data_IF_511314355683
#
_entry.id   IF_511314355683
#
_cell.length_a   1.000
_cell.length_b   1.000
_cell.length_c   1.000
_cell.angle_alpha   90.00
_cell.angle_beta   90.00
_cell.angle_gamma   90.00
#
_symmetry.space_group_name_H-M   'P 1'
#
loop_
_entity.id
_entity.type
_entity.pdbx_description
1 polymer ?
#
# COMPACT_ATOMS: atom_id res chain seq x y z
N UNK A 1 -17.49 -17.78 -6.44
CA UNK A 1 -17.26 -17.43 -5.44
C UNK A 1 -16.02 -18.11 -4.84
N UNK A 2 -15.09 -17.18 -4.47
CA UNK A 2 -14.28 -17.42 -3.59
C UNK A 2 -14.02 -17.38 -2.42
N UNK A 3 -13.62 -18.80 -2.03
CA UNK A 3 -13.17 -18.75 0.04
C UNK A 3 -11.99 -18.27 0.08
N UNK A 4 -11.67 -17.37 1.21
CA UNK A 4 -10.58 -17.46 1.78
C UNK A 4 -10.75 -17.36 3.44
N UNK A 5 -9.80 -16.81 4.06
CA UNK A 5 -9.57 -16.97 5.68
C UNK A 5 -9.29 -15.31 5.99
N UNK A 6 -10.01 -14.83 6.66
CA UNK A 6 -9.74 -13.40 7.16
C UNK A 6 -9.09 -13.36 8.36
N UNK A 7 -7.61 -13.26 8.82
CA UNK A 7 -7.13 -12.88 9.73
C UNK A 7 -7.44 -11.46 10.65
N UNK A 8 -7.70 -12.44 12.20
CA UNK A 8 -8.49 -11.23 12.80
C UNK A 8 -7.44 -11.53 14.43
N UNK A 9 -6.73 -10.31 14.66
CA UNK A 9 -6.25 -11.01 16.14
C UNK A 9 -7.17 -10.63 17.55
N UNK A 10 -7.49 -10.99 18.46
CA UNK A 10 -8.07 -11.10 19.34
C UNK A 10 -7.16 -11.24 20.59
N UNK A 11 -7.53 -9.93 21.65
CA UNK A 11 -7.27 -10.66 23.20
C UNK A 11 -5.99 -11.38 24.08
N UNK A 12 -5.86 -10.32 25.04
CA UNK A 12 -5.08 -10.91 25.96
C UNK A 12 -3.54 -11.44 26.00
N UNK A 13 -3.21 -11.76 24.60
CA UNK A 13 -1.86 -11.59 24.19
C UNK A 13 -1.63 -11.50 23.11
N UNK A 14 -0.91 -10.57 22.87
CA UNK A 14 -0.73 -10.02 21.21
C UNK A 14 -0.52 -10.46 20.10
N UNK A 15 -0.12 -12.31 20.30
CA UNK A 15 0.06 -12.69 19.25
C UNK A 15 -0.44 -13.40 18.90
N UNK A 16 -1.91 -14.18 19.30
CA UNK A 16 -2.70 -14.85 18.86
C UNK A 16 -3.41 -14.40 17.74
N UNK A 17 -3.66 -15.21 16.43
CA UNK A 17 -4.20 -14.91 15.48
C UNK A 17 -5.72 -15.81 15.35
N UNK A 18 -6.34 -15.62 14.71
CA UNK A 18 -7.67 -16.60 14.68
C UNK A 18 -7.86 -16.41 13.27
N UNK A 19 -8.02 -17.14 12.21
CA UNK A 19 -8.57 -17.15 11.11
C UNK A 19 -10.22 -17.39 10.63
N UNK A 20 -10.88 -16.47 10.41
CA UNK A 20 -12.46 -16.43 9.60
C UNK A 20 -12.83 -16.65 8.06
N UNK A 21 -13.34 -17.96 8.42
CA UNK A 21 -13.90 -17.87 6.68
C UNK A 21 -14.79 -17.21 6.06
N UNK A 22 -13.99 -16.53 5.26
CA UNK A 22 -15.00 -16.02 4.11
C UNK A 22 -15.09 -16.12 2.68
N UNK A 23 -15.81 -15.33 1.88
CA UNK A 23 -16.56 -15.36 0.58
C UNK A 23 -16.36 -14.38 0.00
N UNK A 24 -15.44 -14.05 -0.94
CA UNK A 24 -15.47 -12.93 -2.29
C UNK A 24 -16.10 -13.08 -3.19
N UNK A 25 -17.19 -12.67 -3.66
CA UNK A 25 -17.60 -12.44 -4.64
C UNK A 25 -17.11 -12.42 -6.64
N UNK A 26 -16.91 -13.18 -7.02
CA UNK A 26 -15.84 -13.25 -8.01
C UNK A 26 -17.12 -12.85 -9.48
N UNK A 27 -16.92 -11.64 -10.27
CA UNK A 27 -17.68 -11.26 -11.43
C UNK A 27 -17.26 -12.85 -12.33
N UNK A 28 -18.65 -13.15 -13.09
CA UNK A 28 -18.13 -13.90 -13.93
C UNK A 28 -17.21 -14.20 -14.95
N UNK A 29 -16.75 -12.61 -15.16
CA UNK A 29 -15.99 -12.34 -16.40
C UNK A 29 -14.69 -12.53 -16.15
N UNK A 30 -14.25 -12.34 -14.67
CA UNK A 30 -12.80 -12.94 -14.07
C UNK A 30 -12.68 -14.01 -13.18
N UNK A 31 -13.91 -15.24 -13.54
CA UNK A 31 -13.92 -16.30 -13.43
C UNK A 31 -12.56 -17.37 -13.87
N UNK A 32 -12.59 -17.71 -15.44
CA UNK A 32 -11.49 -18.31 -15.67
C UNK A 32 -10.23 -17.84 -15.29
N UNK A 33 -10.34 -16.65 -15.30
CA UNK A 33 -8.62 -15.77 -15.03
C UNK A 33 -8.27 -16.11 -13.57
N UNK A 34 -9.43 -16.16 -12.57
CA UNK A 34 -8.84 -16.34 -11.42
C UNK A 34 -8.67 -17.67 -10.99
N UNK A 35 -9.42 -18.89 -11.64
CA UNK A 35 -9.34 -20.45 -11.57
C UNK A 35 -8.09 -20.81 -12.04
N UNK A 36 -7.28 -20.29 -13.62
CA UNK A 36 -6.33 -20.49 -14.01
C UNK A 36 -5.14 -20.15 -13.55
N UNK A 37 -5.36 -19.21 -12.99
CA UNK A 37 -4.38 -18.49 -11.32
C UNK A 37 -3.94 -19.25 -10.64
N UNK A 38 -5.24 -19.43 -9.77
CA UNK A 38 -5.12 -20.18 -8.32
C UNK A 38 -4.64 -22.27 -8.74
N UNK A 39 -5.34 -22.73 -10.10
CA UNK A 39 -5.24 -23.68 -10.10
C UNK A 39 -3.19 -23.69 -10.47
N UNK A 40 -2.84 -23.11 -11.52
CA UNK A 40 -1.57 -22.82 -11.49
C UNK A 40 -0.71 -22.68 -10.47
N UNK A 41 -0.79 -21.86 -9.61
CA UNK A 41 0.33 -21.84 -7.74
C UNK A 41 -0.50 -22.98 -7.22
N UNK A 42 -1.39 -23.95 -6.87
CA UNK A 42 -1.77 -25.28 -6.97
C UNK A 42 -0.84 -26.47 -7.10
N UNK A 43 -1.04 -26.03 -8.41
CA UNK A 43 0.28 -27.10 -9.48
C UNK A 43 1.60 -26.85 -9.47
N UNK A 44 2.24 -25.40 -9.31
CA UNK A 44 3.62 -25.30 -8.69
C UNK A 44 3.91 -25.87 -7.37
N UNK A 45 3.38 -25.16 -6.28
CA UNK A 45 3.47 -25.45 -5.10
C UNK A 45 2.71 -26.66 -4.39
N UNK A 46 2.52 -27.96 -5.46
CA UNK A 46 2.11 -29.10 -5.04
C UNK A 46 3.29 -30.20 -4.59
N UNK A 47 4.68 -29.94 -5.12
CA UNK A 47 5.36 -30.72 -3.80
C UNK A 47 5.96 -30.04 -2.39
N UNK A 48 5.64 -28.47 -2.38
CA UNK A 48 6.17 -28.25 -1.25
C UNK A 48 4.71 -28.62 -0.30
N UNK A 49 3.48 -28.13 -0.71
CA UNK A 49 2.70 -28.88 -0.21
C UNK A 49 1.86 -30.26 0.49
N UNK A 50 2.93 -31.26 -0.36
CA UNK A 50 2.95 -32.99 0.05
C UNK A 50 3.82 -32.57 0.80
N UNK A 51 5.14 -32.16 0.94
CA UNK A 51 5.89 -32.13 1.60
C UNK A 51 5.81 -31.67 3.42
N UNK A 52 5.21 -30.47 3.26
CA UNK A 52 4.63 -29.45 4.47
C UNK A 52 3.38 -30.67 4.93
N UNK A 53 3.04 -31.35 4.29
CA UNK A 53 1.54 -32.74 4.90
C UNK A 53 2.17 -33.36 5.77
N UNK A 54 3.28 -34.16 4.87
CA UNK A 54 3.76 -35.22 5.81
C UNK A 54 4.98 -35.17 6.82
N UNK A 55 5.62 -33.51 6.57
CA UNK A 55 6.36 -33.32 7.97
C UNK A 55 5.24 -32.83 9.09
N UNK A 56 4.17 -32.62 8.79
CA UNK A 56 2.96 -31.97 9.82
C UNK A 56 2.64 -33.39 10.71
N UNK A 57 2.35 -33.91 9.72
CA UNK A 57 1.71 -36.22 10.04
C UNK A 57 2.66 -36.70 10.67
N UNK A 58 4.19 -36.63 10.27
CA UNK A 58 4.59 -37.62 10.82
C UNK A 58 6.17 -36.47 11.58
N UNK A 59 5.70 -35.34 12.14
CA UNK A 59 6.89 -34.56 13.04
C UNK A 59 8.44 -34.73 12.59
N UNK A 60 8.74 -35.61 11.24
CA UNK A 60 10.22 -35.27 10.11
C UNK A 60 10.42 -34.54 9.47
N UNK A 61 11.77 -34.08 9.27
CA UNK A 61 12.02 -33.13 8.39
C UNK A 61 12.40 -33.65 6.90
N UNK A 62 12.59 -35.00 7.13
CA UNK A 62 12.52 -35.91 6.02
C UNK A 62 11.58 -37.30 5.65
N UNK A 63 10.51 -36.69 6.12
CA UNK A 63 9.38 -37.99 5.98
C UNK A 63 9.73 -38.90 4.71
N UNK A 64 10.48 -39.14 3.26
CA UNK A 64 10.75 -39.66 2.80
C UNK A 64 11.73 -40.67 2.78
N UNK A 65 12.26 -40.86 4.11
CA UNK A 65 13.32 -41.70 4.51
C UNK A 65 12.87 -42.21 5.95
N UNK A 66 13.19 -43.74 6.09
CA UNK A 66 13.18 -44.20 6.89
C UNK A 66 13.93 -43.58 8.48
N UNK A 67 13.27 -43.71 9.68
CA UNK A 67 14.12 -42.76 10.61
C UNK A 67 15.54 -43.60 10.83
N UNK A 68 15.74 -45.15 10.85
CA UNK A 68 17.18 -45.90 10.64
C UNK A 68 17.78 -45.88 9.68
N UNK A 69 17.17 -45.10 8.81
CA UNK A 69 18.12 -45.22 7.02
C UNK A 69 19.64 -44.47 7.39
N UNK A 70 20.56 -45.37 6.34
CA UNK A 70 21.52 -44.66 6.15
C UNK A 70 21.46 -43.87 4.93
N UNK A 71 22.00 -42.81 5.35
CA UNK A 71 22.15 -42.00 3.43
C UNK A 71 23.40 -41.47 3.51
N UNK A 72 23.74 -41.17 2.43
CA UNK A 72 25.59 -40.41 2.21
C UNK A 72 25.00 -39.55 2.40
N UNK A 73 25.81 -38.25 2.74
CA UNK A 73 25.22 -37.06 3.33
C UNK A 73 25.23 -35.89 2.28
N UNK A 74 25.94 -36.38 1.05
CA UNK A 74 26.47 -35.40 0.10
C UNK A 74 24.65 -35.48 -0.51
N UNK A 75 23.96 -36.27 -0.91
CA UNK A 75 22.24 -36.71 -1.15
C UNK A 75 21.70 -35.88 -0.68
N UNK A 76 22.00 -34.88 0.82
CA UNK A 76 20.97 -33.68 1.27
C UNK A 76 21.45 -32.35 0.56
N UNK A 77 22.32 -32.66 0.08
CA UNK A 77 22.85 -30.96 -0.46
C UNK A 77 21.50 -30.48 -1.05
N UNK A 78 21.13 -30.47 -2.20
CA UNK A 78 20.03 -30.32 -2.92
C UNK A 78 19.01 -30.29 -2.05
N UNK A 79 18.35 -30.89 -0.65
CA UNK A 79 17.52 -31.13 0.21
C UNK A 79 17.47 -30.03 1.16
N UNK A 80 19.08 -29.68 1.71
CA UNK A 80 19.06 -28.71 2.80
C UNK A 80 19.33 -27.48 2.50
N UNK A 81 20.10 -27.02 0.71
CA UNK A 81 20.59 -25.63 0.46
C UNK A 81 19.64 -25.69 -0.64
N UNK A 82 18.59 -26.18 -1.56
CA UNK A 82 17.90 -26.26 -2.02
C UNK A 82 18.36 -26.30 -3.72
N UNK A 83 19.59 -25.84 -3.58
CA UNK A 83 20.40 -26.20 -5.06
C UNK A 83 20.40 -27.37 -5.96
N UNK A 84 20.06 -27.16 -7.14
CA UNK A 84 20.00 -28.45 -7.76
C UNK A 84 21.39 -28.82 -8.22
N UNK A 85 22.81 -27.60 -8.49
CA UNK A 85 23.69 -27.66 -8.91
C UNK A 85 24.84 -28.35 -7.94
N UNK A 86 25.25 -29.70 -8.16
CA UNK A 86 25.66 -30.66 -7.39
C UNK A 86 27.46 -30.87 -8.06
N UNK A 87 27.56 -30.62 -9.25
CA UNK A 87 28.83 -31.17 -10.23
C UNK A 87 29.44 -29.79 -10.97
N UNK A 88 30.29 -29.81 -10.57
CA UNK A 88 31.31 -28.71 -11.20
C UNK A 88 31.01 -28.21 -13.05
N UNK A 89 30.21 -29.36 -13.81
CA UNK A 89 30.08 -28.97 -14.98
C UNK A 89 28.96 -27.96 -15.28
N UNK A 90 28.09 -27.71 -13.98
CA UNK A 90 27.00 -27.00 -13.89
C UNK A 90 25.13 -27.49 -14.58
N UNK A 91 25.01 -26.54 -14.51
CA UNK A 91 23.02 -27.10 -15.28
C UNK A 91 23.31 -27.28 -16.31
N UNK A 92 22.59 -28.22 -17.11
CA UNK A 92 21.79 -27.83 -18.20
C UNK A 92 20.91 -26.79 -18.84
N UNK A 93 21.69 -25.73 -19.21
CA UNK A 93 21.10 -24.77 -19.91
C UNK A 93 19.70 -24.91 -20.38
N UNK A 94 19.16 -25.96 -21.23
CA UNK A 94 18.16 -26.93 -21.96
C UNK A 94 17.32 -26.62 -20.91
N UNK A 95 17.92 -27.25 -19.90
CA UNK A 95 16.56 -27.73 -18.52
C UNK A 95 16.27 -26.91 -17.79
N UNK A 96 17.52 -25.94 -17.31
CA UNK A 96 16.55 -24.59 -16.85
C UNK A 96 15.73 -23.90 -18.01
N UNK A 97 15.97 -23.49 -18.98
CA UNK A 97 15.25 -22.80 -19.49
C UNK A 97 13.32 -23.33 -19.64
N UNK A 98 13.80 -24.65 -19.98
CA UNK A 98 12.78 -25.21 -20.15
C UNK A 98 11.61 -25.50 -18.33
N UNK A 99 12.31 -25.67 -17.50
CA UNK A 99 11.68 -25.31 -16.43
C UNK A 99 11.44 -23.55 -15.79
N UNK A 100 11.97 -22.87 -16.27
CA UNK A 100 11.27 -21.55 -16.02
C UNK A 100 10.65 -21.05 -17.04
N UNK A 101 10.61 -21.49 -18.10
CA UNK A 101 9.13 -21.52 -19.03
C UNK A 101 7.76 -21.95 -18.77
N UNK A 102 8.08 -23.19 -18.46
CA UNK A 102 6.76 -24.23 -17.63
C UNK A 102 6.09 -24.02 -16.19
N UNK A 103 8.02 -24.19 -15.37
CA UNK A 103 7.63 -24.36 -13.73
C UNK A 103 7.53 -25.78 -13.66
N UNK A 104 7.23 -26.46 -14.53
CA UNK A 104 6.68 -27.92 -14.09
C UNK A 104 8.44 -28.43 -13.10
N UNK A 105 7.44 -29.31 -12.30
CA UNK A 105 7.99 -30.27 -11.28
C UNK A 105 8.87 -31.29 -12.35
N UNK A 106 8.51 -32.02 -13.21
CA UNK A 106 8.87 -33.17 -13.65
C UNK A 106 10.29 -32.77 -14.68
N UNK A 107 10.72 -31.60 -15.01
CA UNK A 107 11.82 -30.73 -15.13
C UNK A 107 12.95 -30.71 -14.25
N UNK A 108 12.46 -30.46 -13.03
CA UNK A 108 13.49 -30.79 -12.08
C UNK A 108 14.26 -32.16 -11.76
N UNK A 109 13.40 -32.83 -11.74
CA UNK A 109 13.36 -34.63 -11.84
C UNK A 109 14.98 -34.91 -12.48
N UNK A 110 14.56 -34.40 -14.07
CA UNK A 110 15.26 -34.59 -14.94
C UNK A 110 16.49 -33.65 -14.59
N UNK A 111 16.68 -32.59 -14.32
CA UNK A 111 17.73 -31.46 -13.70
C UNK A 111 18.86 -32.68 -12.91
N UNK A 112 18.00 -32.79 -11.72
CA UNK A 112 18.93 -34.11 -10.54
C UNK A 112 19.33 -35.24 -10.93
N UNK A 113 18.55 -36.12 -11.69
CA UNK A 113 19.14 -37.02 -12.71
C UNK A 113 20.22 -36.76 -13.87
N UNK A 114 20.20 -35.39 -14.51
CA UNK A 114 21.52 -35.37 -14.87
C UNK A 114 22.76 -34.79 -14.02
N UNK A 115 22.32 -34.44 -12.90
CA UNK A 115 23.49 -34.07 -12.03
C UNK A 115 23.70 -35.30 -11.48
N UNK A 116 23.61 -36.17 -10.68
CA UNK A 116 23.52 -37.06 -10.72
C UNK A 116 24.41 -38.35 -11.81
N UNK A 117 24.02 -38.06 -13.22
CA UNK A 117 24.63 -38.82 -13.57
C UNK A 117 25.87 -38.65 -14.39
N UNK A 118 26.07 -37.25 -14.18
CA UNK A 118 27.31 -36.16 -14.59
C UNK A 118 28.76 -36.53 -13.86
N UNK A 119 29.34 -36.87 -14.41
CA UNK A 119 31.06 -37.23 -13.96
C UNK A 119 31.33 -35.85 -13.56
N UNK A 120 32.31 -36.23 -13.06
CA UNK A 120 33.54 -35.21 -12.32
C UNK A 120 33.18 -34.61 -10.92
N UNK A 121 33.92 -33.78 -10.25
CA UNK A 121 34.29 -33.48 -9.26
C UNK A 121 33.14 -32.71 -8.73
N UNK A 122 32.70 -32.04 -7.02
CA UNK A 122 31.90 -31.65 -6.76
C UNK A 122 32.02 -30.28 -6.96
N UNK A 123 30.88 -29.28 -7.10
CA UNK A 123 30.84 -27.99 -7.26
C UNK A 123 31.41 -27.23 -6.19
N UNK A 124 31.99 -26.07 -6.55
CA UNK A 124 32.57 -25.31 -5.40
C UNK A 124 31.65 -24.77 -4.36
N UNK A 125 30.21 -24.68 -4.92
CA UNK A 125 29.05 -23.81 -3.65
C UNK A 125 29.02 -25.42 -2.89
N UNK A 126 28.63 -26.23 -3.40
CA UNK A 126 28.89 -27.40 -2.65
C UNK A 126 29.60 -27.84 -2.02
N UNK A 127 31.03 -27.76 -1.81
CA UNK A 127 32.12 -27.64 -0.88
C UNK A 127 32.31 -26.68 0.33
N UNK A 128 31.54 -25.62 -0.12
CA UNK A 128 31.69 -24.09 0.45
C UNK A 128 30.93 -24.64 1.83
N UNK A 129 29.28 -25.22 1.01
CA UNK A 129 28.39 -24.78 2.17
C UNK A 129 28.39 -26.58 3.26
N UNK A 130 29.40 -27.36 2.59
CA UNK A 130 29.48 -28.34 3.71
C UNK A 130 30.53 -28.45 4.67
N UNK A 131 31.74 -27.27 4.39
CA UNK A 131 32.74 -26.82 5.19
C UNK A 131 32.06 -26.30 6.08
N UNK A 132 30.99 -25.15 5.61
CA UNK A 132 30.25 -24.34 6.47
C UNK A 132 29.55 -25.38 7.64
N UNK A 133 28.96 -26.15 7.41
CA UNK A 133 27.97 -27.23 8.40
C UNK A 133 29.12 -28.00 9.10
N UNK A 134 30.42 -28.23 8.99
CA UNK A 134 31.08 -29.01 9.61
C UNK A 134 31.68 -28.29 10.59
N UNK A 135 32.00 -27.23 9.79
CA UNK A 135 32.24 -25.65 11.25
C UNK A 135 31.46 -25.63 12.32
N UNK A 136 30.27 -26.06 11.99
CA UNK A 136 29.35 -26.04 12.58
C UNK A 136 28.64 -27.68 13.64
N UNK A 137 30.03 -28.59 13.29
CA UNK A 137 29.75 -30.22 14.25
C UNK A 137 29.15 -31.07 13.76
N UNK A 138 28.75 -30.79 12.28
CA UNK A 138 28.01 -31.45 11.64
C UNK A 138 28.75 -32.50 10.45
N UNK A 139 29.10 -33.87 10.26
CA UNK A 139 29.84 -35.03 10.05
C UNK A 139 30.17 -34.35 8.68
N UNK A 140 31.23 -35.31 7.96
CA UNK A 140 31.95 -34.75 6.54
C UNK A 140 30.95 -35.20 5.67
N UNK A 141 30.49 -34.47 4.42
CA UNK A 141 29.57 -35.18 3.59
C UNK A 141 30.22 -36.25 2.82
N UNK A 142 31.18 -37.10 3.06
CA UNK A 142 31.48 -38.41 2.71
C UNK A 142 31.09 -39.57 3.78
N UNK A 143 30.36 -38.77 4.72
CA UNK A 143 30.07 -39.87 5.82
C UNK A 143 28.59 -40.68 5.66
N UNK A 144 28.36 -41.94 5.47
CA UNK A 144 27.38 -42.03 5.64
C UNK A 144 26.56 -42.14 7.24
N UNK A 145 25.67 -41.47 7.41
CA UNK A 145 24.92 -41.10 8.35
C UNK A 145 23.48 -41.97 8.62
N UNK A 146 23.13 -41.72 9.81
CA UNK A 146 21.18 -42.30 10.04
C UNK A 146 20.74 -41.06 10.14
N UNK A 147 19.43 -40.92 9.40
CA UNK A 147 18.51 -40.26 9.50
C UNK A 147 18.15 -39.37 10.16
N UNK A 148 17.88 -40.04 11.30
CA UNK A 148 17.33 -39.77 12.74
C UNK A 148 18.53 -38.27 13.30
N UNK A 149 19.69 -38.52 13.21
CA UNK A 149 20.90 -38.04 13.71
C UNK A 149 21.00 -36.91 12.97
N UNK A 150 20.75 -36.58 11.43
CA UNK A 150 20.50 -35.40 10.83
C UNK A 150 19.80 -34.56 11.08
N UNK A 151 18.44 -34.89 11.23
CA UNK A 151 17.12 -34.22 11.52
C UNK A 151 17.27 -33.57 13.17
N UNK A 152 18.08 -34.20 14.01
CA UNK A 152 18.02 -33.89 15.06
C UNK A 152 19.56 -32.17 15.14
N UNK A 153 20.42 -32.81 14.24
CA UNK A 153 21.07 -31.48 13.81
C UNK A 153 20.50 -30.14 13.05
N UNK A 154 19.47 -30.60 12.23
CA UNK A 154 18.34 -29.59 11.40
C UNK A 154 17.64 -28.56 12.05
N UNK A 155 16.94 -29.60 13.23
CA UNK A 155 16.44 -29.01 14.54
C UNK A 155 17.32 -28.21 15.48
N UNK A 156 18.37 -28.36 15.29
CA UNK A 156 19.26 -27.56 16.97
C UNK A 156 20.32 -26.54 16.02
N UNK A 157 20.55 -27.08 14.92
CA UNK A 157 21.30 -25.87 13.45
C UNK A 157 20.63 -24.87 12.75
N UNK A 158 19.60 -25.59 12.41
CA UNK A 158 18.72 -24.69 11.55
C UNK A 158 17.60 -24.55 11.72
N UNK A 159 17.51 -23.55 12.69
CA UNK A 159 16.33 -23.12 13.30
C UNK A 159 15.07 -22.30 12.04
N UNK A 160 15.66 -21.54 11.57
CA UNK A 160 14.75 -20.45 9.99
C UNK A 160 14.82 -21.17 9.04
N UNK A 161 15.07 -22.20 9.31
CA UNK A 161 14.77 -23.30 8.46
C UNK A 161 13.46 -24.30 8.50
N UNK A 162 13.28 -24.58 9.81
CA UNK A 162 11.82 -25.48 10.18
C UNK A 162 10.87 -25.23 8.74
N UNK A 163 10.48 -25.53 8.82
CA UNK A 163 9.16 -25.88 8.10
C UNK A 163 7.76 -25.09 9.22
N UNK A 164 6.84 -24.72 8.48
CA UNK A 164 5.68 -24.34 9.04
C UNK A 164 4.87 -24.79 9.23
N UNK A 165 4.97 -26.24 10.18
CA UNK A 165 3.58 -27.49 10.29
C UNK A 165 2.87 -26.98 11.43
N UNK A 166 3.11 -25.90 12.29
CA UNK A 166 2.06 -25.62 12.95
C UNK A 166 0.41 -25.55 12.39
N UNK A 167 -0.20 -25.84 13.09
CA UNK A 167 -1.81 -25.38 12.39
C UNK A 167 -2.52 -24.35 12.66
N UNK A 168 -3.36 -23.34 11.94
CA UNK A 168 -3.95 -22.00 12.88
C UNK A 168 -5.36 -22.80 13.67
N UNK A 169 -5.55 -21.90 14.54
CA UNK A 169 -7.02 -21.57 15.19
C UNK A 169 -7.87 -21.21 13.95
N UNK A 170 -9.26 -21.91 14.35
CA UNK A 170 -10.47 -21.33 13.20
C UNK A 170 -11.24 -20.69 13.99
N UNK A 171 -12.05 -19.77 13.95
CA UNK A 171 -13.03 -19.11 14.79
C UNK A 171 -14.47 -20.35 15.62
N UNK A 172 -14.34 -21.18 14.44
CA UNK A 172 -15.59 -22.29 15.06
C UNK A 172 -14.67 -23.63 15.99
N UNK A 173 -13.62 -23.09 16.27
CA UNK A 173 -12.49 -24.15 17.12
C UNK A 173 -12.00 -24.97 16.54
N UNK A 174 -12.36 -25.21 15.38
CA UNK A 174 -11.29 -25.95 14.23
C UNK A 174 -9.81 -25.93 14.15
N UNK A 175 -9.25 -26.78 12.87
CA UNK A 175 -7.79 -26.03 12.74
C UNK A 175 -7.62 -26.32 11.48
N UNK A 176 -7.16 -25.36 10.96
CA UNK A 176 -6.69 -25.37 9.49
C UNK A 176 -5.29 -25.50 9.41
N UNK A 177 -5.05 -26.62 8.29
CA UNK A 177 -3.39 -27.14 8.51
C UNK A 177 -2.20 -26.07 7.65
N UNK A 178 -1.46 -26.37 7.70
CA UNK A 178 -0.64 -25.21 7.77
C UNK A 178 -0.59 -25.47 5.77
N UNK A 179 -0.34 -26.86 5.52
CA UNK A 179 0.13 -27.59 3.73
C UNK A 179 -1.72 -27.00 2.93
N UNK A 180 -3.01 -26.91 3.98
CA UNK A 180 -3.98 -26.40 2.60
C UNK A 180 -3.90 -24.78 2.65
N UNK A 181 -3.04 -24.04 3.00
CA UNK A 181 -2.40 -22.67 2.67
C UNK A 181 -2.17 -22.40 0.95
N UNK A 182 -3.22 -21.57 0.63
CA UNK A 182 -2.68 -21.47 -1.11
C UNK A 182 -1.46 -21.61 -1.11
N UNK A 183 -0.49 -19.91 -0.78
CA UNK A 183 0.96 -19.72 -1.15
C UNK A 183 1.86 -19.79 -0.02
N UNK A 184 2.37 -20.93 -0.82
CA UNK A 184 3.70 -21.88 0.11
C UNK A 184 5.13 -21.41 -0.67
N UNK A 185 5.88 -21.22 -0.21
CA UNK A 185 7.17 -21.27 -0.54
C UNK A 185 8.09 -21.87 0.03
N UNK A 186 9.56 -21.90 -0.50
CA UNK A 186 10.78 -22.57 0.18
C UNK A 186 11.30 -21.91 1.09
N UNK A 187 11.62 -21.78 2.10
CA UNK A 187 11.85 -20.91 3.31
C UNK A 187 13.44 -20.51 3.22
N UNK A 188 14.28 -19.47 3.13
CA UNK A 188 15.48 -19.22 3.03
C UNK A 188 15.85 -20.27 1.89
N UNK A 189 15.19 -20.00 0.74
CA UNK A 189 15.88 -20.38 -0.96
C UNK A 189 16.95 -19.26 -1.06
N UNK A 190 18.03 -18.98 -0.33
CA UNK A 190 18.76 -18.24 -0.87
C UNK A 190 18.99 -18.25 -3.18
N UNK A 191 19.21 -19.68 -2.97
CA UNK A 191 19.57 -20.00 -4.44
C UNK A 191 19.25 -18.55 -5.61
N UNK A 192 17.41 -18.57 -4.94
CA UNK A 192 16.62 -17.99 -6.76
C UNK A 192 17.15 -16.03 -6.03
N UNK A 193 17.37 -15.80 -5.04
CA UNK A 193 17.41 -14.49 -3.87
C UNK A 193 18.86 -13.84 -4.38
N UNK A 194 19.93 -14.60 -4.40
CA UNK A 194 21.37 -14.38 -4.46
C UNK A 194 21.54 -14.27 -6.38
N UNK A 195 21.25 -15.04 -6.34
CA UNK A 195 22.57 -15.90 -7.79
C UNK A 195 21.21 -16.43 -9.45
N UNK A 196 20.05 -15.58 -9.38
CA UNK A 196 18.93 -16.31 -10.11
C UNK A 196 19.15 -17.52 -10.23
N UNK A 197 19.81 -18.30 -9.58
CA UNK A 197 19.48 -20.22 -9.85
C UNK A 197 18.04 -20.37 -9.18
N UNK A 198 17.92 -21.94 -9.45
CA UNK A 198 16.91 -22.44 -9.47
C UNK A 198 16.63 -23.21 -7.92
N UNK A 199 15.52 -23.01 -7.39
CA UNK A 199 15.39 -24.06 -5.63
C UNK A 199 14.77 -25.38 -6.00
N UNK A 200 15.18 -26.21 -6.51
CA UNK A 200 14.72 -27.77 -6.58
C UNK A 200 13.41 -27.59 -5.32
N UNK A 201 12.26 -27.25 -5.64
CA UNK A 201 11.02 -27.47 -4.49
C UNK A 201 10.92 -29.26 -4.42
N UNK A 202 11.11 -30.03 -5.73
CA UNK A 202 10.67 -31.03 -5.42
C UNK A 202 11.79 -32.12 -4.21
N UNK A 203 12.96 -31.47 -4.15
CA UNK A 203 13.82 -31.88 -3.04
C UNK A 203 13.52 -31.11 -1.52
N UNK A 204 13.10 -29.85 -1.83
CA UNK A 204 13.60 -28.59 -0.86
C UNK A 204 12.93 -28.76 0.81
N UNK A 205 13.89 -29.20 1.59
CA UNK A 205 13.21 -29.39 2.97
C UNK A 205 12.10 -28.22 3.65
N UNK A 206 12.83 -27.33 3.69
CA UNK A 206 12.27 -26.35 4.06
C UNK A 206 10.99 -25.47 3.34
N UNK A 207 9.99 -25.46 4.39
CA UNK A 207 8.32 -25.00 3.34
C UNK A 207 7.64 -23.91 4.32
N UNK A 208 7.60 -22.80 3.84
CA UNK A 208 6.85 -22.05 4.75
C UNK A 208 5.48 -21.55 3.78
N UNK A 209 4.90 -20.32 4.84
CA UNK A 209 3.31 -19.91 4.19
C UNK A 209 4.06 -18.63 3.54
N UNK A 210 3.79 -17.81 2.74
CA UNK A 210 3.74 -16.46 2.61
C UNK A 210 3.00 -15.27 3.86
N UNK A 211 3.39 -14.75 4.21
CA UNK A 211 2.72 -13.61 5.00
C UNK A 211 2.45 -12.41 4.07
N UNK A 212 1.92 -12.01 5.12
CA UNK A 212 1.19 -10.19 4.56
C UNK A 212 2.69 -9.27 4.62
N UNK A 213 3.27 -9.93 5.56
CA UNK A 213 4.83 -8.53 5.36
C UNK A 213 5.47 -8.77 4.25
N UNK A 214 5.58 -10.61 3.53
CA UNK A 214 6.27 -10.82 2.50
C UNK A 214 6.02 -10.54 1.41
N UNK A 215 4.62 -10.23 1.46
CA UNK A 215 3.58 -9.95 0.21
C UNK A 215 3.98 -8.04 0.28
N UNK A 216 4.15 -7.48 1.66
CA UNK A 216 3.82 -5.99 1.30
C UNK A 216 5.40 -5.43 0.70
N UNK A 217 6.53 -6.17 1.30
CA UNK A 217 8.04 -6.12 1.22
C UNK A 217 8.14 -6.76 -0.48
N UNK A 218 7.45 -7.04 -1.06
CA UNK A 218 7.44 -7.53 -2.42
C UNK A 218 6.94 -6.65 -3.20
N UNK A 219 6.26 -5.79 -3.10
CA UNK A 219 5.10 -4.97 -3.54
C UNK A 219 6.02 -3.32 -2.96
N UNK A 220 6.38 -3.28 -2.43
CA UNK A 220 6.90 -2.29 -2.00
C UNK A 220 7.97 -1.76 -3.00
N UNK A 221 8.80 -1.07 -3.26
CA UNK A 221 9.79 -0.35 -4.08
C UNK A 221 10.88 -0.57 -3.12
N UNK A 222 11.49 -1.79 -3.96
CA UNK A 222 12.48 -2.63 -3.58
C UNK A 222 13.75 -2.96 -4.82
N UNK A 223 14.42 -2.93 -5.31
CA UNK A 223 15.35 -3.94 -6.31
C UNK A 223 15.07 -5.13 -6.30
N UNK A 224 14.62 -5.39 -5.61
CA UNK A 224 14.22 -7.05 -5.40
C UNK A 224 13.02 -7.30 -5.35
N UNK A 225 12.13 -6.37 -5.24
CA UNK A 225 10.82 -7.01 -5.40
C UNK A 225 10.08 -7.36 -6.81
N UNK A 226 8.53 -7.42 -6.95
CA UNK A 226 7.93 -7.87 -8.22
C UNK A 226 8.20 -7.09 -9.48
N UNK A 227 8.04 -6.23 -9.28
CA UNK A 227 8.25 -5.40 -10.58
C UNK A 227 9.36 -5.07 -10.84
N UNK A 228 10.75 -4.69 -10.17
CA UNK A 228 12.32 -5.15 -10.50
C UNK A 228 12.62 -5.88 -11.18
N UNK A 229 12.07 -7.63 -10.68
CA UNK A 229 11.74 -8.91 -11.62
C UNK A 229 11.81 -9.24 -12.91
N UNK A 230 10.45 -8.66 -13.01
CA UNK A 230 9.44 -9.00 -13.73
C UNK A 230 9.10 -7.55 -14.72
N UNK A 231 9.34 -6.70 -14.72
CA UNK A 231 8.99 -5.68 -15.70
C UNK A 231 9.63 -5.20 -16.74
N UNK A 232 8.57 -5.28 -18.02
CA UNK A 232 9.28 -5.67 -19.39
C UNK A 232 10.37 -4.34 -19.50
N UNK A 233 9.83 -3.10 -18.72
CA UNK A 233 10.51 -1.68 -19.60
C UNK A 233 11.29 -1.14 -18.10
N UNK A 234 12.30 -0.33 -18.67
CA UNK A 234 13.24 0.51 -17.43
C UNK A 234 12.25 0.47 -16.32
N UNK A 235 10.80 1.51 -16.92
CA UNK A 235 9.98 2.08 -16.30
C UNK A 235 9.23 1.31 -15.20
N UNK A 236 8.71 0.23 -15.85
CA UNK A 236 7.80 -0.71 -15.44
C UNK A 236 8.95 -1.36 -13.81
N UNK A 237 10.15 -1.29 -14.06
CA UNK A 237 10.98 -2.02 -12.83
C UNK A 237 11.19 -1.17 -11.62
N UNK A 238 10.69 0.59 -11.93
CA UNK A 238 10.89 1.49 -11.18
C UNK A 238 9.20 1.47 -10.50
N UNK A 239 8.54 0.91 -10.87
CA UNK A 239 6.99 0.73 -10.14
C UNK A 239 7.08 0.09 -8.99
N UNK A 240 6.25 0.35 -7.78
CA UNK A 240 5.62 0.01 -6.69
C UNK A 240 4.50 0.31 -6.40
N UNK A 241 3.71 -0.84 -5.51
CA UNK A 241 2.07 -0.86 -4.96
C UNK A 241 2.30 -0.55 -3.93
N UNK A 242 1.76 -0.25 -2.48
CA UNK A 242 0.86 -0.09 -1.72
C UNK A 242 0.13 -1.21 -1.67
N UNK A 243 -0.31 -1.88 -0.63
CA UNK A 243 -1.19 -3.17 -0.79
C UNK A 243 -2.45 -2.39 -0.55
N UNK A 244 -2.91 -1.55 0.06
CA UNK A 244 -4.12 -0.35 0.62
C UNK A 244 -4.09 0.45 -1.02
N UNK A 245 -3.45 0.22 -1.82
CA UNK A 245 -3.37 1.73 -3.20
C UNK A 245 -5.04 0.80 -4.03
N UNK A 246 -4.59 -0.27 -3.53
CA UNK A 246 -6.24 -1.44 -4.92
C UNK A 246 -7.06 -1.10 -4.35
N UNK A 247 -7.21 -1.32 -2.45
CA UNK A 247 -8.31 -1.04 -2.04
C UNK A 247 -8.91 0.65 -2.06
N UNK A 248 -7.84 1.49 -1.89
CA UNK A 248 -8.57 3.03 -1.88
C UNK A 248 -9.32 2.78 -3.36
N UNK A 249 -8.44 2.91 -4.94
CA UNK A 249 -8.83 2.71 -6.04
C UNK A 249 -10.28 2.16 -6.26
N UNK A 250 -10.54 1.21 -5.69
CA UNK A 250 -11.82 0.33 -5.99
C UNK A 250 -12.91 0.86 -4.98
N UNK A 251 -12.69 1.28 -3.77
CA UNK A 251 -13.45 2.32 -3.34
C UNK A 251 -14.37 3.53 -4.08
N UNK A 252 -13.33 4.50 -4.63
CA UNK A 252 -13.31 5.73 -5.49
C UNK A 252 -14.03 5.34 -6.38
N UNK A 253 -13.86 4.07 -7.12
CA UNK A 253 -14.66 3.83 -8.05
C UNK A 253 -15.96 3.39 -7.66
N UNK A 254 -16.47 3.04 -7.08
CA UNK A 254 -17.61 2.25 -6.84
C UNK A 254 -18.20 3.46 -5.96
N UNK A 255 -17.92 4.59 -5.42
CA UNK A 255 -18.23 5.95 -5.46
C UNK A 255 -18.42 6.69 -6.28
N UNK A 256 -17.05 6.56 -7.63
CA UNK A 256 -17.76 7.03 -8.57
C UNK A 256 -18.76 6.53 -9.47
N UNK A 257 -19.59 5.31 -9.19
CA UNK A 257 -20.44 4.67 -10.08
C UNK A 257 -21.97 5.01 -9.08
N UNK A 258 -21.53 5.94 -8.38
CA UNK A 258 -23.22 6.05 -6.84
C UNK A 258 -23.46 5.16 -6.18
N UNK A 259 -22.52 3.88 -6.26
CA UNK A 259 -22.86 2.84 -4.67
C UNK A 259 -23.33 3.43 -4.19
N UNK A 260 -24.42 2.49 -2.87
CA UNK A 260 -24.72 3.19 -1.36
C UNK A 260 -23.47 3.07 -0.73
N UNK A 261 -23.07 3.59 -0.04
CA UNK A 261 -22.05 3.61 0.89
C UNK A 261 -22.42 2.49 1.72
N UNK A 262 -23.69 1.98 2.32
CA UNK A 262 -23.94 0.90 3.02
C UNK A 262 -23.74 -0.38 2.36
N UNK A 263 -23.93 -0.46 0.98
CA UNK A 263 -23.01 -1.52 0.08
C UNK A 263 -21.37 -1.67 -0.08
N UNK A 264 -20.82 -0.70 -0.26
CA UNK A 264 -19.71 -0.31 0.03
C UNK A 264 -18.96 -0.98 1.38
N UNK A 265 -19.94 0.05 2.24
CA UNK A 265 -18.85 -0.81 3.77
C UNK A 265 -18.91 -2.05 4.04
N UNK A 266 -19.90 -2.49 3.63
CA UNK A 266 -20.61 -4.10 3.23
C UNK A 266 -19.29 -4.68 2.34
N UNK A 267 -19.24 -4.46 1.22
CA UNK A 267 -18.22 -5.02 0.32
C UNK A 267 -16.95 -5.39 1.30
N UNK A 268 -16.44 -3.90 1.76
CA UNK A 268 -15.01 -3.95 2.22
C UNK A 268 -15.32 -4.45 4.16
N UNK A 269 -16.26 -5.23 4.19
CA UNK A 269 -16.46 -5.44 5.35
C UNK A 269 -16.38 -4.48 7.03
N UNK A 270 -16.17 -3.39 6.29
CA UNK A 270 -16.07 -1.85 7.21
C UNK A 270 -17.13 -2.10 8.38
N UNK A 271 -17.24 -2.18 9.34
CA UNK A 271 -18.01 -1.33 10.83
C UNK A 271 -18.81 -0.42 10.61
N UNK A 272 -18.59 0.74 10.43
CA UNK A 272 -19.11 2.11 9.94
C UNK A 272 -18.70 2.55 8.45
N UNK A 273 -19.68 3.15 7.85
CA UNK A 273 -19.92 4.12 6.79
C UNK A 273 -18.70 5.10 6.96
N UNK A 274 -18.64 5.68 7.64
CA UNK A 274 -17.47 6.72 8.08
C UNK A 274 -16.12 6.17 7.33
N UNK A 275 -15.80 5.11 7.81
CA UNK A 275 -14.85 4.49 7.46
C UNK A 275 -14.46 4.43 5.97
N UNK A 276 -15.99 4.56 5.01
CA UNK A 276 -15.15 4.06 3.92
C UNK A 276 -15.28 5.11 2.89
N UNK A 277 -15.17 6.79 3.46
CA UNK A 277 -14.89 7.99 3.05
C UNK A 277 -13.24 8.03 3.55
N UNK A 278 -12.91 7.37 4.18
CA UNK A 278 -11.39 7.90 4.71
C UNK A 278 -10.61 7.43 3.69
N UNK A 279 -11.21 6.37 2.77
CA UNK A 279 -11.05 5.30 1.15
C UNK A 279 -11.23 6.62 0.07
N UNK A 280 -12.16 7.28 0.43
CA UNK A 280 -12.56 7.72 -0.81
C UNK A 280 -11.77 9.29 -1.51
N UNK A 281 -10.78 8.73 -2.38
CA UNK A 281 -10.07 10.31 -3.25
C UNK A 281 -10.58 10.78 -4.47
N UNK A 282 -11.86 10.89 -4.30
CA UNK A 282 -12.79 11.87 -5.24
C UNK A 282 -12.33 13.24 -5.75
N UNK A 283 -12.11 13.73 -6.31
CA UNK A 283 -12.02 15.01 -6.83
C UNK A 283 -12.94 15.95 -5.53
N UNK A 284 -12.92 17.46 -5.51
CA UNK A 284 -14.17 18.10 -4.67
C UNK A 284 -14.72 18.19 -6.13
N UNK A 285 -14.37 18.50 -7.26
CA UNK A 285 -15.06 18.12 -8.30
C UNK A 285 -15.89 16.95 -9.14
N UNK A 286 -15.49 16.29 -8.56
CA UNK A 286 -16.71 14.53 -8.75
C UNK A 286 -17.45 14.40 -7.85
N UNK A 287 -16.86 14.87 -6.43
CA UNK A 287 -17.90 14.73 -5.86
C UNK A 287 -19.36 15.53 -6.04
N UNK A 288 -18.88 16.84 -6.10
CA UNK A 288 -20.22 18.00 -6.35
C UNK A 288 -20.81 17.74 -7.36
N UNK A 289 -20.42 16.88 -8.36
CA UNK A 289 -21.10 16.47 -9.78
C UNK A 289 -22.32 15.59 -9.49
N UNK A 290 -21.68 14.52 -8.03
CA UNK A 290 -22.89 13.13 -8.10
C UNK A 290 -23.84 14.20 -7.13
N UNK A 291 -24.07 15.24 -6.45
CA UNK A 291 -24.95 15.76 -5.80
C UNK A 291 -26.40 16.09 -6.39
N UNK A 292 -27.21 15.73 -6.04
CA UNK A 292 -28.67 15.76 -7.02
C UNK A 292 -29.19 16.96 -6.83
N UNK A 293 -28.63 18.20 -7.59
CA UNK A 293 -29.50 19.48 -7.36
C UNK A 293 -30.73 19.41 -7.73
N UNK A 294 -31.68 20.49 -7.45
CA UNK A 294 -32.82 20.67 -7.38
C UNK A 294 -32.84 21.57 -8.69
N UNK A 295 -34.18 21.15 -9.60
CA UNK A 295 -34.58 21.58 -10.53
C UNK A 295 -33.74 23.16 -11.03
N UNK A 296 -34.68 24.08 -10.17
CA UNK A 296 -33.63 25.03 -9.89
C UNK A 296 -32.63 25.72 -9.67
N UNK A 297 -31.98 24.77 -9.41
CA UNK A 297 -30.80 24.62 -9.00
C UNK A 297 -29.85 24.46 -10.88
N UNK A 298 -30.18 23.17 -10.95
CA UNK A 298 -29.12 22.72 -12.55
C UNK A 298 -29.28 23.99 -13.18
N UNK A 299 -30.23 24.70 -13.19
CA UNK A 299 -30.84 25.72 -14.60
C UNK A 299 -29.66 27.12 -14.51
N UNK A 300 -28.70 27.12 -13.06
CA UNK A 300 -27.68 27.93 -12.81
C UNK A 300 -26.51 28.00 -13.44
N UNK A 301 -25.81 29.08 -13.87
CA UNK A 301 -24.63 29.07 -14.23
C UNK A 301 -23.29 27.48 -13.37
N UNK A 302 -22.54 27.42 -14.40
CA UNK A 302 -21.70 26.03 -13.87
C UNK A 302 -21.06 26.22 -12.40
N UNK A 303 -20.23 27.25 -12.36
CA UNK A 303 -19.95 27.81 -11.14
C UNK A 303 -21.07 28.03 -10.28
N UNK A 304 -22.35 28.64 -10.23
CA UNK A 304 -23.53 28.28 -9.22
C UNK A 304 -23.81 27.84 -8.82
N UNK A 305 -24.21 26.53 -9.98
CA UNK A 305 -24.07 24.95 -9.44
C UNK A 305 -23.51 24.83 -8.51
N UNK A 306 -22.34 24.62 -8.77
CA UNK A 306 -21.16 23.75 -8.13
C UNK A 306 -21.46 25.00 -6.21
N UNK A 307 -21.43 25.81 -6.57
CA UNK A 307 -21.42 26.56 -5.07
C UNK A 307 -23.24 25.99 -4.38
N UNK A 308 -23.59 25.57 -5.51
CA UNK A 308 -25.47 25.04 -4.60
C UNK A 308 -24.83 23.90 -3.97
N UNK A 309 -23.85 23.14 -4.96
CA UNK A 309 -23.85 21.74 -4.45
C UNK A 309 -23.12 21.67 -2.98
N UNK A 310 -22.35 22.38 -3.14
CA UNK A 310 -21.53 22.79 -1.97
C UNK A 310 -22.16 22.85 -0.52
N UNK A 311 -23.41 23.75 -0.55
CA UNK A 311 -24.36 24.48 0.21
C UNK A 311 -25.24 23.54 0.74
N UNK A 312 -25.20 22.44 -0.31
CA UNK A 312 -26.45 21.13 0.26
C UNK A 312 -25.94 20.31 0.71
N UNK A 313 -24.19 20.00 0.54
CA UNK A 313 -23.83 19.00 1.18
C UNK A 313 -23.00 19.30 2.11
N UNK A 314 -23.37 20.86 2.77
CA UNK A 314 -23.03 21.44 4.15
C UNK A 314 -20.89 21.98 3.84
N UNK A 315 -20.57 21.65 2.81
CA UNK A 315 -19.41 21.82 2.24
C UNK A 315 -18.79 23.42 2.09
N UNK A 316 -19.72 24.19 1.74
CA UNK A 316 -19.51 25.75 1.61
C UNK A 316 -20.45 26.37 3.31
N UNK A 317 -19.84 27.44 3.96
CA UNK A 317 -20.01 28.51 4.64
C UNK A 317 -19.24 29.50 4.64
N UNK A 318 -20.39 30.68 4.68
CA UNK A 318 -19.77 32.37 4.96
C UNK A 318 -21.18 33.21 4.40
N UNK A 319 -21.19 34.22 4.28
CA UNK A 319 -21.92 35.46 3.99
C UNK A 319 -22.92 35.33 2.72
N UNK A 320 -22.39 35.11 1.75
CA UNK A 320 -22.81 34.16 0.92
C UNK A 320 -23.89 33.14 1.03
N UNK A 321 -23.23 32.19 2.11
CA UNK A 321 -24.39 31.07 2.01
C UNK A 321 -25.39 31.27 3.24
N UNK A 322 -25.21 32.46 4.02
CA UNK A 322 -25.62 32.64 5.09
C UNK A 322 -26.85 33.52 4.58
N UNK A 323 -26.30 34.26 3.68
CA UNK A 323 -27.68 34.91 2.87
C UNK A 323 -28.37 34.15 2.29
N UNK A 324 -27.73 33.43 1.22
CA UNK A 324 -28.20 32.06 0.29
C UNK A 324 -29.85 31.45 1.00
N UNK A 325 -29.21 30.68 2.51
CA UNK A 325 -30.16 30.42 3.20
C UNK A 325 -31.22 30.92 3.94
N UNK A 326 -30.87 32.93 4.01
CA UNK A 326 -31.77 33.66 4.69
C UNK A 326 -32.86 33.99 3.46
N UNK A 327 -32.39 33.99 2.43
CA UNK A 327 -33.31 34.28 1.51
C UNK A 327 -34.12 33.12 1.03
N UNK A 328 -33.36 32.25 1.05
CA UNK A 328 -34.13 30.33 0.52
C UNK A 328 -35.56 30.27 1.84
N UNK A 329 -35.06 30.87 3.19
CA UNK A 329 -36.29 30.77 4.15
C UNK A 329 -37.57 31.80 4.02
N UNK A 330 -36.58 33.25 4.12
CA UNK A 330 -37.57 34.29 3.68
C UNK A 330 -38.31 34.37 2.51
N UNK A 331 -37.74 34.21 1.14
CA UNK A 331 -38.46 34.38 0.17
C UNK A 331 -38.49 32.82 -0.76
N UNK A 332 -38.57 31.64 -0.60
CA UNK A 332 -38.34 30.60 -1.48
C UNK A 332 -36.94 30.66 -2.24
N UNK A 333 -36.74 29.32 -2.96
CA UNK A 333 -35.81 28.37 -3.34
C UNK A 333 -35.53 29.27 -4.99
N UNK A 334 -36.98 30.45 -5.80
CA UNK A 334 -36.22 30.51 -6.79
C UNK A 334 -35.16 32.18 -6.37
N UNK A 335 -35.46 33.02 -5.53
CA UNK A 335 -34.80 34.35 -5.15
C UNK A 335 -33.61 34.19 -4.83
N UNK A 336 -33.71 32.46 -4.19
CA UNK A 336 -32.51 32.01 -3.69
C UNK A 336 -31.23 31.91 -4.64
N UNK A 337 -31.88 31.05 -5.78
CA UNK A 337 -31.15 30.58 -6.72
C UNK A 337 -30.67 32.10 -7.43
N UNK A 338 -31.96 32.92 -8.11
CA UNK A 338 -31.16 34.14 -8.56
C UNK A 338 -30.36 35.01 -7.99
N UNK A 339 -30.15 34.59 -6.37
CA UNK A 339 -29.11 35.93 -5.66
C UNK A 339 -28.00 34.96 -5.71
N UNK A 340 -27.75 33.32 -5.78
CA UNK A 340 -26.67 32.45 -6.03
C UNK A 340 -26.23 33.05 -7.56
N UNK A 341 -26.85 32.96 -8.24
CA UNK A 341 -26.39 33.20 -9.95
C UNK A 341 -25.76 34.24 -10.08
N UNK A 342 -26.44 35.39 -9.31
CA UNK A 342 -25.38 36.83 -9.60
C UNK A 342 -23.90 36.82 -8.52
N UNK A 343 -23.94 35.79 -7.44
CA UNK A 343 -22.83 36.49 -6.75
C UNK A 343 -22.12 35.00 -6.29
N UNK A 344 -22.45 33.92 -6.99
CA UNK A 344 -21.50 32.63 -6.95
C UNK A 344 -20.33 33.08 -7.80
N UNK A 345 -19.74 34.00 -9.11
CA UNK A 345 -18.63 34.26 -9.56
C UNK A 345 -17.79 34.72 -8.38
N UNK A 346 -18.28 35.37 -7.07
CA UNK A 346 -17.54 35.61 -6.16
C UNK A 346 -16.63 34.48 -5.19
N UNK A 347 -17.10 32.94 -5.65
CA UNK A 347 -16.55 32.25 -4.27
C UNK A 347 -15.91 31.41 -5.21
N UNK A 348 -14.76 31.21 -4.20
CA UNK A 348 -14.12 29.67 -4.65
C UNK A 348 -13.54 29.59 -3.29
N UNK A 349 -13.16 28.03 -3.43
CA UNK A 349 -12.78 27.24 -2.50
C UNK A 349 -10.91 26.90 -2.69
N UNK A 350 -10.02 27.44 -2.13
CA UNK A 350 -8.78 27.54 -1.75
C UNK A 350 -8.63 26.19 -0.74
N UNK A 351 -7.41 26.01 -0.59
CA UNK A 351 -7.11 24.85 0.26
C UNK A 351 -6.34 25.45 1.57
N UNK A 352 -7.48 26.58 2.13
CA UNK A 352 -6.80 26.78 3.32
C UNK A 352 -8.43 27.74 3.76
N UNK A 353 -9.59 27.46 2.85
CA UNK A 353 -10.55 28.24 3.38
C UNK A 353 -11.09 28.61 1.90
N UNK A 354 -12.48 29.74 1.89
CA UNK A 354 -13.27 30.43 1.07
C UNK A 354 -12.91 31.65 0.99
N UNK A 355 -12.30 31.81 -0.32
CA UNK A 355 -12.49 33.80 -1.26
C UNK A 355 -13.80 33.96 -1.61
N UNK A 356 -13.79 35.05 -1.35
CA UNK A 356 -15.36 36.11 -1.75
C UNK A 356 -14.66 37.00 -2.74
N UNK A 357 -14.27 37.34 -3.32
CA UNK A 357 -13.43 38.23 -4.01
C UNK A 357 -14.29 38.11 -5.48
N UNK A 358 -14.80 38.96 -6.37
CA UNK A 358 -15.24 39.06 -7.75
C UNK A 358 -14.02 38.61 -8.46
N UNK A 359 -14.05 37.62 -9.82
CA UNK A 359 -13.37 37.46 -10.27
C UNK A 359 -13.16 38.80 -11.65
N UNK A 360 -14.26 39.52 -11.52
CA UNK A 360 -13.93 40.87 -12.34
C UNK A 360 -12.38 41.88 -12.49
N UNK A 361 -11.82 41.12 -11.22
CA UNK A 361 -10.56 42.02 -10.72
C UNK A 361 -9.17 40.74 -10.95
N UNK A 362 -7.89 41.31 -11.55
CA UNK A 362 -7.04 40.51 -11.61
C UNK A 362 -6.51 39.50 -10.46
N UNK A 363 -5.78 38.45 -11.57
CA UNK A 363 -5.56 37.45 -10.40
C UNK A 363 -4.69 37.84 -9.29
N UNK A 364 -5.02 37.19 -8.15
CA UNK A 364 -4.07 37.97 -6.90
C UNK A 364 -2.47 37.83 -6.92
N UNK A 365 -1.46 38.44 -6.54
CA UNK A 365 -0.22 38.53 -6.98
C UNK A 365 0.67 37.26 -5.72
N UNK A 366 -0.04 37.11 -4.73
CA UNK A 366 0.04 36.61 -3.60
C UNK A 366 -0.60 34.79 -3.47
N UNK A 367 -0.88 34.07 -4.96
CA UNK A 367 -1.75 33.34 -5.17
C UNK A 367 -1.95 32.35 -4.12
N UNK A 368 -2.81 31.65 -3.49
CA UNK A 368 -3.22 30.57 -2.51
C UNK A 368 -2.25 31.16 -0.83
N UNK A 369 -2.07 32.11 -0.83
CA UNK A 369 -1.61 32.89 0.68
C UNK A 369 -2.49 33.40 1.58
N UNK A 370 -3.90 33.79 0.73
CA UNK A 370 -4.97 34.15 1.68
C UNK A 370 -5.13 34.01 3.33
N UNK A 371 -4.46 32.98 3.67
CA UNK A 371 -4.10 32.91 5.41
C UNK A 371 -3.60 33.50 5.51
N UNK A 372 -2.51 34.37 4.91
CA UNK A 372 -1.69 35.56 5.29
C UNK A 372 -2.49 37.30 5.03
N UNK A 373 -3.67 36.90 6.00
CA UNK A 373 -4.11 38.83 6.40
C UNK A 373 -5.02 38.56 5.01
N UNK A 374 -5.59 38.14 4.18
CA UNK A 374 -6.41 38.67 3.51
C UNK A 374 -7.69 39.10 4.12
N UNK A 375 -8.38 40.09 3.22
CA UNK A 375 -9.33 40.52 4.14
C UNK A 375 -10.51 39.51 3.39
N UNK A 376 -10.38 39.26 2.28
CA UNK A 376 -11.20 37.71 1.03
C UNK A 376 -11.52 36.76 1.34
N UNK A 377 -10.47 36.31 2.93
CA UNK A 377 -10.79 35.07 3.37
C UNK A 377 -11.60 34.76 4.51
N UNK A 378 -12.70 33.37 4.14
CA UNK A 378 -13.68 32.87 4.92
C UNK A 378 -13.01 31.47 5.57
N UNK A 379 -13.18 31.83 7.06
CA UNK A 379 -12.55 30.39 7.54
C UNK A 379 -13.84 29.32 7.49
N UNK A 380 -13.50 27.94 7.24
CA UNK A 380 -14.11 26.81 7.44
C UNK A 380 -14.06 25.85 8.26
N UNK A 381 -15.44 24.89 8.54
CA UNK A 381 -15.28 24.09 9.31
C UNK A 381 -14.86 22.69 8.79
N UNK A 382 -14.19 22.67 7.35
CA UNK A 382 -13.68 21.73 6.72
C UNK A 382 -12.42 20.66 7.03
N UNK A 383 -12.75 19.67 7.54
CA UNK A 383 -11.01 19.07 8.17
C UNK A 383 -10.28 19.01 7.32
N UNK A 384 -10.04 18.84 5.79
CA UNK A 384 -8.89 18.87 4.86
C UNK A 384 -8.01 20.52 5.02
N UNK A 385 -9.17 21.88 5.38
CA UNK A 385 -8.81 23.14 4.90
C UNK A 385 -7.61 23.12 6.51
N UNK A 386 -8.50 22.65 7.79
CA UNK A 386 -7.71 22.45 8.52
C UNK A 386 -6.58 21.81 9.13
N UNK A 387 -6.10 20.68 8.28
CA UNK A 387 -5.27 19.53 8.23
C UNK A 387 -4.08 20.62 7.23
N UNK A 388 -4.69 20.94 6.24
CA UNK A 388 -3.45 22.18 5.22
C UNK A 388 -3.19 23.13 5.64
N UNK A 389 -3.69 23.85 6.36
CA UNK A 389 -3.57 25.00 7.30
C UNK A 389 -2.02 24.11 8.92
N UNK A 390 -2.62 23.30 9.59
CA UNK A 390 -1.80 22.33 10.53
C UNK A 390 -0.17 22.41 9.53
N UNK A 391 -0.16 21.73 8.54
CA UNK A 391 0.61 21.24 7.77
C UNK A 391 1.63 22.50 7.25
N UNK A 392 1.10 23.50 6.99
CA UNK A 392 1.82 25.24 6.60
C UNK A 392 2.55 25.85 7.77
N UNK A 393 1.56 25.20 9.16
CA UNK A 393 1.97 25.87 10.61
C UNK A 393 3.48 25.05 10.53
N UNK A 394 3.30 23.98 10.47
CA UNK A 394 4.49 23.04 11.13
C UNK A 394 5.60 23.32 10.19
N UNK A 395 5.49 23.32 8.65
CA UNK A 395 6.81 23.83 7.86
C UNK A 395 7.32 25.59 8.31
N UNK A 396 6.16 26.04 8.74
CA UNK A 396 6.87 27.58 8.93
C UNK A 396 7.60 27.53 10.29
N UNK A 397 7.05 26.86 11.25
CA UNK A 397 7.47 26.27 12.18
C UNK A 397 8.78 25.64 12.18
N UNK A 398 9.42 25.01 11.26
CA UNK A 398 10.74 24.12 11.49
C UNK A 398 11.32 25.49 10.43
N UNK A 399 10.75 26.34 9.92
CA UNK A 399 11.75 26.84 9.04
C UNK A 399 11.94 28.07 9.74
N UNK A 400 11.67 28.71 11.03
CA UNK A 400 11.63 29.61 12.00
C UNK A 400 12.89 28.93 12.67
N UNK A 401 13.51 27.54 12.93
CA UNK A 401 14.22 27.14 13.81
C UNK A 401 15.24 27.38 13.11
N UNK A 402 15.40 26.79 11.75
CA UNK A 402 16.33 27.38 11.01
C UNK A 402 17.01 28.51 10.62
N UNK A 403 16.19 29.90 10.47
CA UNK A 403 16.21 30.89 10.19
C UNK A 403 17.21 31.27 11.50
N UNK A 404 16.88 30.75 12.83
CA UNK A 404 17.26 31.42 14.24
C UNK A 404 18.78 31.04 14.17
N UNK A 405 18.99 29.61 13.66
CA UNK A 405 20.67 29.25 13.42
C UNK A 405 21.19 30.03 12.56
N UNK A 406 20.93 30.71 12.05
CA UNK A 406 21.64 31.88 11.05
C UNK A 406 21.86 33.10 11.47
N UNK A 407 23.63 33.58 11.30
CA UNK A 407 24.16 34.80 11.55
C UNK A 407 23.09 35.78 11.67
N UNK A 408 23.13 36.64 12.67
CA UNK A 408 22.65 37.79 12.67
C UNK A 408 22.77 38.63 11.27
N UNK A 409 21.85 39.32 10.77
CA UNK A 409 21.56 39.80 9.86
C UNK A 409 20.17 40.45 9.40
N UNK A 410 19.80 41.64 8.99
CA UNK A 410 19.20 42.58 8.49
C UNK A 410 18.15 41.63 7.87
N UNK A 411 18.77 40.77 6.58
CA UNK A 411 17.85 39.69 5.71
C UNK A 411 17.52 38.29 6.38
N UNK A 412 17.66 38.10 7.99
CA UNK A 412 17.88 36.86 8.48
C UNK A 412 16.09 37.59 9.54
N UNK A 413 16.66 38.76 10.12
CA UNK A 413 15.60 39.53 11.23
C UNK A 413 14.02 39.47 10.12
N UNK A 414 14.51 39.70 9.01
CA UNK A 414 12.87 40.04 8.13
C UNK A 414 12.54 38.91 7.93
N UNK A 415 13.26 37.58 7.65
CA UNK A 415 12.99 36.36 7.44
C UNK A 415 12.06 36.01 8.12
N UNK A 416 12.95 35.80 9.49
CA UNK A 416 11.97 35.39 11.02
C UNK A 416 10.45 36.08 11.44
N UNK A 417 10.74 37.68 10.93
CA UNK A 417 9.63 38.18 11.40
C UNK A 417 8.59 37.94 10.48
N UNK A 418 8.75 37.71 9.02
CA UNK A 418 7.80 37.53 8.35
C UNK A 418 6.95 35.73 8.71
N UNK A 419 8.13 34.69 8.93
CA UNK A 419 7.60 33.74 9.22
C UNK A 419 6.64 33.43 10.41
N UNK A 420 7.37 33.97 11.24
CA UNK A 420 6.61 34.69 12.64
C UNK A 420 5.37 35.22 12.81
N UNK A 421 4.99 36.48 11.81
CA UNK A 421 3.44 36.79 11.20
C UNK A 421 2.78 35.92 10.73
N UNK A 422 3.70 34.86 9.75
CA UNK A 422 2.53 34.01 8.98
C UNK A 422 2.06 32.76 10.15
N UNK A 423 2.53 32.30 11.06
CA UNK A 423 2.55 31.52 11.83
C UNK A 423 1.23 32.00 12.68
N UNK A 424 1.50 33.37 12.96
CA UNK A 424 0.27 34.16 14.00
C UNK A 424 -1.44 33.46 13.24
N UNK A 425 -0.72 34.02 11.90
CA UNK A 425 -1.97 34.27 10.81
C UNK A 425 -2.99 33.12 10.99
N UNK A 426 -1.77 31.85 10.72
CA UNK A 426 -2.40 30.62 10.60
C UNK A 426 -3.39 30.28 12.22
N UNK A 427 -3.18 30.56 12.95
CA UNK A 427 -3.12 30.62 14.46
C UNK A 427 -4.31 31.39 14.80
N UNK A 428 -4.85 32.59 13.77
CA UNK A 428 -5.80 33.48 14.00
C UNK A 428 -6.90 32.46 12.86
N UNK A 429 -5.97 31.97 11.90
CA UNK A 429 -7.49 31.45 10.92
C UNK A 429 -8.30 29.65 11.64
N UNK A 430 -6.98 29.34 12.44
CA UNK A 430 -7.67 27.63 12.78
C UNK A 430 -8.02 28.22 14.29
N UNK A 431 -8.38 29.13 14.85
CA UNK A 431 -9.52 29.61 16.19
C UNK A 431 -10.27 30.52 15.24
N UNK A 432 -10.82 30.82 14.43
CA UNK A 432 -12.10 31.41 13.70
C UNK A 432 -13.00 30.18 13.29
N UNK A 433 -14.45 30.47 13.88
CA UNK A 433 -15.39 29.32 13.28
C UNK A 433 -15.92 29.87 11.73
N UNK A 434 -15.98 28.33 11.12
CA UNK A 434 -16.17 28.53 10.40
C UNK A 434 -17.65 29.57 9.75
N UNK A 435 -17.41 29.97 8.42
CA UNK A 435 -18.25 30.83 7.83
C UNK A 435 -17.70 32.51 8.42
N UNK A 436 -17.08 32.33 9.68
CA UNK A 436 -16.05 34.25 9.65
C UNK A 436 -14.97 34.19 8.87
N UNK A 437 -14.78 35.66 8.53
CA UNK A 437 -13.61 36.06 8.27
C UNK A 437 -12.17 36.20 9.53
N UNK A 438 -11.19 35.98 9.37
CA UNK A 438 -9.81 36.60 10.15
C UNK A 438 -9.49 37.02 10.04
N UNK A 439 -9.99 38.18 9.25
CA UNK A 439 -9.40 39.41 8.82
C UNK A 439 -10.10 40.49 8.19
N UNK A 440 -11.07 40.48 9.41
CA UNK A 440 -11.99 41.93 8.98
C UNK A 440 -11.72 43.21 7.90
N UNK A 441 -10.36 43.73 8.80
CA UNK A 441 -9.30 44.73 8.59
C UNK A 441 -8.08 44.40 7.87
N UNK A 442 -8.45 42.94 7.07
CA UNK A 442 -7.06 42.66 6.98
C UNK A 442 -6.48 43.35 5.46
N UNK A 443 -5.48 43.07 4.57
CA UNK A 443 -5.14 44.12 3.39
C UNK A 443 -6.23 42.98 2.37
N UNK A 444 -6.66 43.70 1.41
CA UNK A 444 -6.70 43.28 0.15
C UNK A 444 -5.60 42.89 -0.98
N UNK A 445 -5.87 41.52 -1.18
CA UNK A 445 -4.82 41.04 -1.76
C UNK A 445 -5.05 41.00 -2.91
N UNK A 446 -6.16 41.39 -3.52
CA UNK A 446 -6.76 41.45 -5.03
C UNK A 446 -6.57 42.70 -5.51
N UNK A 447 -6.12 44.04 -4.89
CA UNK A 447 -5.46 45.03 -5.36
C UNK A 447 -4.36 45.00 -5.94
N UNK A 448 -3.98 45.98 -7.25
CA UNK A 448 -2.66 45.49 -7.89
C UNK A 448 -1.93 46.12 -6.78
N UNK A 449 -0.96 45.61 -6.79
CA UNK A 449 0.37 46.46 -6.09
C UNK A 449 0.60 47.48 -6.62
N UNK A 450 0.17 48.82 -5.82
CA UNK A 450 0.19 50.32 -6.85
C UNK A 450 1.57 50.02 -7.90
N UNK A 451 1.27 50.77 -8.97
CA UNK A 451 2.02 50.68 -9.26
C UNK A 451 3.65 51.79 -9.07
N UNK A 452 4.51 50.83 -8.78
CA UNK A 452 5.82 51.64 -8.77
C UNK A 452 6.22 52.36 -9.86
N UNK A 453 6.08 53.26 -10.01
CA UNK A 453 7.19 53.83 -11.17
C UNK A 453 8.18 53.86 -11.43
N UNK A 454 8.78 53.14 -12.78
CA UNK A 454 10.06 52.74 -12.64
C UNK A 454 10.29 53.70 -13.56
N UNK A 455 12.31 54.22 -13.30
CA UNK A 455 12.82 55.58 -14.09
C UNK A 455 12.46 55.31 -15.71
N UNK A 456 11.50 54.55 -16.22
CA UNK A 456 10.79 54.63 -17.58
C UNK A 456 9.57 55.02 -17.44
N UNK A 457 9.05 55.71 -16.57
CA UNK A 457 7.69 55.98 -16.67
C UNK A 457 7.98 58.39 -16.32
N UNK A 458 8.67 58.71 -17.11
CA UNK A 458 8.35 60.21 -17.18
C UNK A 458 8.46 60.31 -18.53
#
# INVERSE_FOLDING_TARGET
MLRHFAEKQWGRDENSVLLYEAFQHVPTLFEAIIEETLDGIVTMTAPLRHRLRLQAETGRHFPEFREVQFIELHDLYSRLSGNPQIRAAGLSNDLVNEYRQSFDVAVLTKIAEHQDRSPGQFAKPFHSYWNRLAQAGWPKFTSRVRVWDIEQLVAKHLPTKLSDTAPFPLGDGKFLRADEFLFLCPKRAIVETRNDGICDVSRYFAVGRVTSEDLIGHLAPCDKGIFARYGETPEDRSLSLNTHALRHLQNTELFRQGIADAMITKRFNRRTVVQSYEYDHRSLAEDLASIDLPPGARELPEKAQAVAAMIQAGKASGPIVDAFRRIQKESGDVRAFEFLAAEADGFHATPYGHCINSFTVDPCPKHLQCFDGCNHLVATDIDRHRHNLEQTRAAMAKAIQEIKGRPPAIGRDNQLRHAEAMVASIDKVLATAGGKRPFPDGTDRSAPAGERRTLFDV
#
